data_IF_809102373696
#
_entry.id   IF_809102373696
#
_cell.length_a   1.000
_cell.length_b   1.000
_cell.length_c   1.000
_cell.angle_alpha   90.00
_cell.angle_beta   90.00
_cell.angle_gamma   90.00
#
_symmetry.space_group_name_H-M   'P 1'
#
loop_
_entity.id
_entity.type
_entity.pdbx_description
1 polymer ?
#
# COMPACT_ATOMS: atom_id res chain seq x y z
N UNK A 1 -16.20 13.49 18.51
CA UNK A 1 -14.40 12.60 18.96
C UNK A 1 -13.82 13.12 18.39
N UNK A 2 -12.69 13.38 18.98
CA UNK A 2 -11.24 13.96 19.04
C UNK A 2 -11.20 13.24 17.75
N UNK A 3 -9.71 13.37 16.52
CA UNK A 3 -9.58 12.20 15.65
C UNK A 3 -8.27 11.45 16.36
N UNK A 4 -7.85 11.39 17.27
CA UNK A 4 -6.47 11.00 17.93
C UNK A 4 -7.57 9.52 18.77
N UNK A 5 -8.93 10.18 19.14
CA UNK A 5 -9.75 8.74 19.85
C UNK A 5 -10.45 7.75 18.37
N UNK A 6 -10.63 8.71 17.45
CA UNK A 6 -10.64 7.87 16.18
C UNK A 6 -9.83 6.56 15.75
N UNK A 7 -8.68 7.24 15.42
CA UNK A 7 -7.09 6.62 15.28
C UNK A 7 -7.17 5.30 16.29
N UNK A 8 -7.59 5.78 17.31
CA UNK A 8 -7.32 4.77 18.83
C UNK A 8 -7.90 3.47 18.59
N UNK A 9 -9.43 3.99 18.41
CA UNK A 9 -10.62 3.24 18.11
C UNK A 9 -10.27 2.07 17.02
N UNK A 10 -10.04 3.08 15.89
CA UNK A 10 -9.88 1.87 14.39
C UNK A 10 -8.86 0.66 15.02
N UNK A 11 -7.33 1.33 15.58
CA UNK A 11 -6.35 0.29 15.75
C UNK A 11 -6.74 -0.76 16.39
N UNK A 12 -7.41 -0.48 17.83
CA UNK A 12 -7.54 -1.66 18.30
C UNK A 12 -9.19 -2.07 18.32
N UNK A 13 -9.92 -1.88 17.54
CA UNK A 13 -11.27 -2.17 17.45
C UNK A 13 -11.73 -2.55 15.37
N UNK A 14 -10.90 -2.06 14.65
CA UNK A 14 -11.25 -2.45 13.24
C UNK A 14 -12.74 -1.22 13.15
N UNK A 15 -12.82 -1.57 11.68
CA UNK A 15 -14.29 -0.87 10.99
C UNK A 15 -15.04 -1.69 10.41
N UNK A 16 -16.53 -1.74 11.03
CA UNK A 16 -17.65 -2.65 9.82
C UNK A 16 -17.86 -2.30 9.18
N UNK A 17 -18.10 -3.02 8.06
CA UNK A 17 -17.65 -3.50 6.39
C UNK A 17 -18.60 -1.68 5.77
N UNK A 18 -19.58 -1.29 6.36
CA UNK A 18 -20.68 -0.49 6.36
C UNK A 18 -19.95 1.16 5.88
N UNK A 19 -19.00 0.84 7.13
CA UNK A 19 -18.64 2.35 7.63
C UNK A 19 -17.15 2.37 7.15
N UNK A 20 -16.51 1.76 6.01
CA UNK A 20 -15.01 1.56 5.72
C UNK A 20 -14.87 2.55 4.13
N UNK A 21 -16.42 2.56 3.50
CA UNK A 21 -16.34 3.53 2.28
C UNK A 21 -16.07 5.14 2.88
N UNK A 22 -16.23 5.81 3.80
CA UNK A 22 -16.41 7.08 4.94
C UNK A 22 -15.06 7.27 5.38
N UNK A 23 -14.85 6.12 6.15
CA UNK A 23 -13.68 6.46 6.91
C UNK A 23 -12.24 6.05 6.08
N UNK A 24 -12.38 5.41 5.12
CA UNK A 24 -10.68 5.26 4.27
C UNK A 24 -10.26 6.07 3.69
N UNK A 25 -11.71 7.12 3.72
CA UNK A 25 -11.26 8.55 2.77
C UNK A 25 -10.48 9.09 3.78
N UNK A 26 -10.54 8.89 5.10
CA UNK A 26 -10.21 9.95 6.33
C UNK A 26 -8.74 8.91 6.74
N UNK A 27 -8.00 8.15 6.62
CA UNK A 27 -7.69 7.38 6.85
C UNK A 27 -6.37 7.44 5.59
N UNK A 28 -6.52 7.57 4.63
CA UNK A 28 -6.09 7.74 3.32
C UNK A 28 -5.54 8.84 3.19
N UNK A 29 -6.09 10.14 4.06
CA UNK A 29 -5.92 11.00 3.87
C UNK A 29 -6.08 11.95 2.15
N UNK A 30 -7.44 11.25 1.94
CA UNK A 30 -8.02 11.82 0.95
C UNK A 30 -9.03 13.27 1.79
N UNK A 31 -9.42 13.07 2.69
CA UNK A 31 -10.38 14.46 3.62
C UNK A 31 -9.47 14.69 5.06
N UNK A 32 -9.06 15.42 5.12
CA UNK A 32 -8.68 16.27 6.17
C UNK A 32 -9.38 15.86 7.34
N UNK A 33 -8.99 15.45 8.69
CA UNK A 33 -9.76 15.13 9.79
C UNK A 33 -10.83 16.11 10.42
N UNK A 34 -10.33 17.63 10.37
CA UNK A 34 -10.98 19.09 10.65
C UNK A 34 -11.69 19.69 9.55
N UNK A 35 -12.01 18.60 8.15
CA UNK A 35 -12.45 19.53 7.62
C UNK A 35 -14.39 18.89 7.87
N UNK A 36 -14.61 20.45 6.88
CA UNK A 36 -16.12 20.33 7.10
C UNK A 36 -16.68 19.81 6.05
N UNK A 37 -18.05 18.97 6.26
CA UNK A 37 -18.91 19.04 5.25
C UNK A 37 -19.33 19.33 4.04
N UNK A 38 -19.28 20.72 3.87
CA UNK A 38 -19.03 21.64 2.63
C UNK A 38 -18.03 21.45 1.75
N UNK A 39 -16.64 21.61 2.66
CA UNK A 39 -15.50 21.63 2.13
C UNK A 39 -15.19 20.06 1.71
N UNK A 40 -16.11 18.60 1.80
CA UNK A 40 -15.84 18.06 1.49
C UNK A 40 -16.59 17.65 0.07
N UNK A 41 -17.69 18.09 0.37
CA UNK A 41 -18.50 18.37 -0.92
C UNK A 41 -17.67 18.97 -2.46
N UNK A 42 -17.25 20.24 -2.09
CA UNK A 42 -16.77 20.99 -2.85
C UNK A 42 -15.26 20.21 -3.13
N UNK A 43 -14.40 18.92 -2.42
CA UNK A 43 -13.07 18.35 -2.43
C UNK A 43 -14.06 17.49 -4.01
N UNK A 44 -15.00 16.98 -3.78
CA UNK A 44 -15.13 16.16 -4.53
C UNK A 44 -15.85 16.43 -6.08
N UNK A 45 -16.08 17.25 -5.51
CA UNK A 45 -16.75 17.85 -7.03
C UNK A 45 -15.40 18.25 -8.26
N UNK A 46 -14.39 18.53 -7.83
CA UNK A 46 -13.08 18.96 -8.07
C UNK A 46 -12.47 17.80 -8.80
N UNK A 47 -12.01 16.43 -7.73
CA UNK A 47 -11.87 15.93 -8.01
C UNK A 47 -12.22 15.06 -8.95
N UNK A 48 -13.45 14.66 -8.87
CA UNK A 48 -14.25 14.16 -9.93
C UNK A 48 -13.99 15.12 -11.23
N UNK A 49 -14.15 16.28 -11.38
CA UNK A 49 -13.81 16.83 -12.71
C UNK A 49 -12.40 16.95 -13.17
N UNK A 50 -11.59 17.05 -12.12
CA UNK A 50 -10.17 16.27 -12.46
C UNK A 50 -9.07 14.85 -13.17
N UNK A 51 -10.36 13.61 -12.40
CA UNK A 51 -10.29 12.33 -12.89
C UNK A 51 -10.61 12.19 -14.08
N UNK A 52 -12.08 12.79 -14.32
CA UNK A 52 -12.35 12.78 -16.09
C UNK A 52 -11.69 13.50 -16.83
N UNK A 53 -10.99 14.92 -16.71
CA UNK A 53 -9.83 15.22 -17.59
C UNK A 53 -8.91 14.35 -17.67
N UNK A 54 -7.81 14.01 -16.61
CA UNK A 54 -6.74 12.95 -17.00
C UNK A 54 -7.41 11.73 -17.61
N UNK A 55 -8.25 11.09 -17.26
CA UNK A 55 -9.19 9.81 -18.13
C UNK A 55 -9.13 10.15 -19.85
N UNK A 56 -9.83 11.36 -19.69
CA UNK A 56 -9.70 11.52 -21.24
C UNK A 56 -8.43 11.82 -21.99
N UNK A 57 -7.47 12.20 -21.66
CA UNK A 57 -5.75 12.69 -21.94
C UNK A 57 -5.62 10.74 -22.61
N UNK A 58 -6.07 9.70 -22.17
CA UNK A 58 -5.43 8.41 -22.33
C UNK A 58 -6.41 8.18 -23.39
N UNK A 59 -7.80 8.10 -23.12
CA UNK A 59 -8.60 7.77 -24.00
C UNK A 59 -8.82 8.79 -25.26
N UNK A 60 -8.35 9.88 -25.43
CA UNK A 60 -8.09 10.27 -26.88
C UNK A 60 -7.42 9.85 -27.31
N UNK A 61 -6.19 9.34 -27.61
CA UNK A 61 -4.74 8.77 -27.76
C UNK A 61 -5.70 7.61 -28.58
N UNK A 62 -5.44 7.87 -30.37
CA UNK A 62 -5.81 7.39 -31.42
C UNK A 62 -4.62 6.04 -31.18
N UNK A 63 -5.36 5.14 -32.47
CA UNK A 63 -4.34 3.83 -32.45
C UNK A 63 -2.92 4.35 -33.26
N UNK A 64 -3.11 5.19 -34.14
CA UNK A 64 -2.18 5.12 -34.68
C UNK A 64 -1.02 6.15 -33.76
N UNK A 65 -1.15 6.88 -32.66
CA UNK A 65 -0.47 7.74 -31.97
C UNK A 65 -0.20 6.50 -30.90
N UNK A 66 -1.01 5.66 -30.33
CA UNK A 66 -0.53 4.60 -29.69
C UNK A 66 0.86 3.66 -30.00
N UNK A 67 0.38 3.39 -31.17
CA UNK A 67 1.68 2.51 -32.08
C UNK A 67 3.25 3.15 -32.16
N UNK A 68 3.09 4.24 -32.22
CA UNK A 68 4.12 5.55 -31.77
C UNK A 68 4.64 5.99 -30.14
N UNK A 69 4.19 5.65 -29.39
CA UNK A 69 4.11 6.34 -27.72
C UNK A 69 4.55 4.99 -27.33
N UNK A 70 5.90 4.49 -26.98
CA UNK A 70 5.79 2.92 -26.65
C UNK A 70 5.88 2.89 -25.10
N UNK A 71 5.97 4.23 -24.34
CA UNK A 71 5.71 3.95 -22.40
C UNK A 71 4.23 3.64 -22.50
N UNK A 72 3.14 4.32 -23.06
CA UNK A 72 1.66 4.05 -23.06
C UNK A 72 1.68 2.71 -23.41
N UNK A 73 1.88 1.80 -24.48
CA UNK A 73 1.80 0.50 -24.84
C UNK A 73 2.19 -0.46 -23.76
N UNK A 74 3.40 0.13 -23.31
CA UNK A 74 4.01 -0.96 -22.64
C UNK A 74 3.11 -1.73 -21.09
N UNK A 75 2.65 -0.20 -20.86
CA UNK A 75 2.22 0.26 -19.18
C UNK A 75 0.57 -0.16 -19.37
N UNK A 76 -0.07 0.08 -20.44
CA UNK A 76 -1.43 -0.53 -20.73
C UNK A 76 -1.44 -2.35 -21.34
N UNK A 77 -0.20 -2.56 -21.83
CA UNK A 77 -0.04 -4.11 -21.58
C UNK A 77 0.10 -4.99 -20.40
N UNK A 78 0.77 -4.23 -19.41
CA UNK A 78 0.97 -4.82 -18.18
C UNK A 78 -0.15 -4.81 -17.19
N UNK A 79 -0.75 -3.51 -17.49
CA UNK A 79 -1.72 -3.26 -16.88
C UNK A 79 -3.30 -4.24 -17.06
N UNK A 80 -3.50 -4.45 -18.72
CA UNK A 80 -4.53 -5.30 -19.23
C UNK A 80 -4.17 -6.68 -18.85
N UNK A 81 -2.64 -7.30 -18.71
CA UNK A 81 -2.28 -8.44 -18.04
C UNK A 81 -2.50 -8.81 -16.72
N UNK A 82 -2.39 -7.73 -15.57
CA UNK A 82 -2.40 -7.76 -14.36
C UNK A 82 -3.81 -7.94 -14.21
N UNK A 83 -4.57 -7.48 -14.35
CA UNK A 83 -6.18 -6.81 -13.99
C UNK A 83 -7.01 -8.33 -14.35
N UNK A 84 -6.66 -8.97 -15.48
CA UNK A 84 -7.28 -10.32 -15.91
C UNK A 84 -7.35 -11.20 -14.90
N UNK A 85 -6.17 -11.17 -13.78
CA UNK A 85 -5.78 -12.02 -13.28
C UNK A 85 -6.06 -11.92 -11.31
N UNK A 86 -6.44 -10.50 -11.65
CA UNK A 86 -6.25 -9.94 -10.37
C UNK A 86 -7.99 -10.04 -9.72
N UNK A 87 -7.83 -11.30 -8.36
CA UNK A 87 -8.64 -11.34 -7.51
C UNK A 87 -9.74 -12.25 -7.79
N UNK A 88 -10.00 -12.73 -8.98
CA UNK A 88 -10.75 -13.57 -9.95
C UNK A 88 -11.85 -14.35 -8.86
N UNK A 89 -11.59 -15.54 -7.72
CA UNK A 89 -12.07 -16.00 -6.86
C UNK A 89 -13.19 -14.81 -5.64
N UNK A 90 -12.81 -13.39 -5.64
CA UNK A 90 -14.10 -12.80 -5.27
C UNK A 90 -14.79 -12.22 -5.85
N UNK A 91 -16.69 -12.62 -5.29
CA UNK A 91 -17.39 -12.47 -6.67
C UNK A 91 -17.72 -11.11 -7.20
N UNK A 92 -17.06 -9.63 -6.29
CA UNK A 92 -16.72 -8.64 -7.21
C UNK A 92 -16.32 -8.32 -8.37
N UNK A 93 -15.24 -9.40 -8.55
CA UNK A 93 -14.56 -9.43 -9.85
C UNK A 93 -14.63 -10.72 -10.01
N UNK A 94 -15.33 -11.78 -9.91
CA UNK A 94 -15.24 -12.59 -10.62
C UNK A 94 -15.96 -12.68 -12.30
N UNK A 95 -16.17 -13.63 -13.33
CA UNK A 95 -17.00 -13.99 -14.62
C UNK A 95 -15.72 -13.32 -16.03
N UNK A 96 -16.72 -13.82 -16.57
CA UNK A 96 -16.08 -13.01 -17.77
C UNK A 96 -16.51 -11.68 -18.01
N UNK A 97 -15.62 -11.07 -18.69
CA UNK A 97 -16.28 -9.59 -19.25
C UNK A 97 -16.71 -8.26 -17.86
N UNK A 98 -16.34 -8.53 -16.93
CA UNK A 98 -16.91 -8.08 -15.72
C UNK A 98 -16.07 -6.73 -15.25
N UNK A 99 -17.44 -5.79 -15.41
CA UNK A 99 -17.08 -4.54 -15.60
C UNK A 99 -16.65 -3.85 -14.30
N UNK A 100 -16.23 -4.36 -13.02
CA UNK A 100 -15.57 -4.18 -12.51
C UNK A 100 -13.82 -3.84 -12.42
N UNK A 101 -13.34 -5.34 -13.63
CA UNK A 101 -12.38 -5.52 -13.79
C UNK A 101 -11.72 -4.53 -14.78
N UNK A 102 -12.91 -3.69 -15.92
CA UNK A 102 -12.59 -3.05 -16.80
C UNK A 102 -12.61 -1.66 -15.55
N UNK A 103 -13.09 -1.19 -15.09
CA UNK A 103 -12.98 -0.29 -14.10
C UNK A 103 -11.78 -0.11 -13.65
N UNK A 104 -11.15 -1.49 -12.59
CA UNK A 104 -9.98 -1.64 -12.30
C UNK A 104 -8.96 -1.09 -13.21
N UNK A 105 -9.15 -1.50 -14.70
CA UNK A 105 -8.31 -1.11 -15.95
C UNK A 105 -8.09 0.80 -16.07
N UNK A 106 -9.17 0.92 -15.85
CA UNK A 106 -9.56 2.25 -16.38
C UNK A 106 -8.90 3.07 -15.38
N UNK A 107 -8.59 2.73 -14.31
CA UNK A 107 -7.97 3.46 -12.83
C UNK A 107 -6.96 3.32 -12.89
N UNK A 108 -6.33 2.37 -13.19
CA UNK A 108 -4.71 1.97 -13.62
C UNK A 108 -3.93 3.04 -14.70
N UNK A 109 -4.90 2.86 -15.86
CA UNK A 109 -4.54 3.90 -16.70
C UNK A 109 -4.25 4.93 -16.14
N UNK A 110 -5.14 5.52 -15.63
CA UNK A 110 -5.80 7.22 -15.30
C UNK A 110 -4.57 7.50 -14.67
N UNK A 111 -4.34 6.14 -13.46
CA UNK A 111 -2.99 7.12 -12.37
C UNK A 111 -2.04 6.82 -13.05
N UNK A 112 -1.35 6.31 -14.61
CA UNK A 112 -0.17 5.84 -15.47
C UNK A 112 -0.09 7.51 -15.87
N UNK A 113 -1.11 8.39 -16.10
CA UNK A 113 -1.37 10.00 -16.81
C UNK A 113 -1.26 10.67 -15.21
N UNK A 114 -2.01 10.36 -14.26
CA UNK A 114 -1.27 10.72 -13.10
C UNK A 114 0.11 11.43 -12.47
N UNK A 115 0.70 10.40 -12.41
CA UNK A 115 2.29 10.18 -12.35
C UNK A 115 2.84 9.22 -12.94
N UNK A 116 2.75 9.71 -14.26
CA UNK A 116 3.88 9.70 -15.53
C UNK A 116 5.06 9.29 -15.20
N UNK A 117 5.91 9.63 -14.67
CA UNK A 117 6.85 8.78 -14.32
C UNK A 117 6.92 7.49 -13.19
N UNK A 118 6.81 7.51 -12.34
CA UNK A 118 6.18 6.42 -11.75
C UNK A 118 5.37 5.16 -12.66
N UNK A 119 3.90 5.71 -13.48
CA UNK A 119 3.32 4.85 -14.15
C UNK A 119 2.85 3.56 -13.61
N UNK A 120 2.80 2.55 -14.18
CA UNK A 120 2.25 1.66 -13.30
C UNK A 120 3.50 0.38 -13.00
N UNK A 121 3.42 -0.37 -12.28
CA UNK A 121 4.38 -2.02 -11.69
C UNK A 121 3.51 -3.06 -10.96
N UNK A 122 3.91 -4.06 -11.50
CA UNK A 122 3.07 -5.15 -11.34
C UNK A 122 2.98 -5.22 -9.37
N UNK A 123 2.07 -5.55 -9.19
CA UNK A 123 1.29 -5.09 -8.07
C UNK A 123 0.41 -4.25 -7.22
N UNK A 124 0.66 -2.84 -8.50
CA UNK A 124 -0.31 -2.03 -7.92
C UNK A 124 -1.97 -2.43 -8.12
N UNK A 125 -2.15 -2.85 -9.05
CA UNK A 125 -3.42 -3.47 -9.06
C UNK A 125 -4.23 -4.66 -7.63
N UNK A 126 -2.67 -5.21 -6.76
CA UNK A 126 -3.38 -5.79 -5.88
C UNK A 126 -3.64 -4.75 -4.73
N UNK A 127 -2.92 -3.68 -4.72
CA UNK A 127 -3.40 -2.64 -3.97
C UNK A 127 -4.75 -1.87 -4.24
N UNK A 128 -5.01 -1.51 -5.50
CA UNK A 128 -6.37 -0.68 -5.58
C UNK A 128 -7.65 -1.60 -5.81
N UNK A 129 -7.25 -3.02 -6.05
CA UNK A 129 -8.67 -4.13 -5.97
C UNK A 129 -9.31 -4.11 -4.65
N UNK A 130 -9.08 -4.12 -3.30
CA UNK A 130 -9.62 -4.09 -2.46
C UNK A 130 -10.52 -2.08 -2.12
N UNK A 131 -9.53 -1.30 -2.85
CA UNK A 131 -10.21 -0.08 -2.62
C UNK A 131 -11.14 0.12 -3.35
N UNK A 132 -11.28 -0.60 -4.64
CA UNK A 132 -12.46 0.01 -5.68
C UNK A 132 -13.60 -0.87 -5.01
N UNK A 133 -13.10 -2.13 -4.15
CA UNK A 133 -14.20 -3.32 -3.85
C UNK A 133 -15.32 -2.21 -2.66
N UNK A 134 -14.24 -1.44 -2.18
CA UNK A 134 -15.27 -0.72 -0.77
C UNK A 134 -15.70 1.37 -1.43
N UNK A 135 -15.09 1.25 -2.18
CA UNK A 135 -15.49 2.53 -2.37
C UNK A 135 -16.58 2.40 -3.36
N UNK A 136 -16.45 1.93 -4.24
CA UNK A 136 -17.53 0.95 -5.54
C UNK A 136 -17.58 2.08 -6.67
N UNK A 137 -17.33 3.47 -6.21
CA UNK A 137 -17.11 4.65 -7.10
C UNK A 137 -16.01 4.43 -7.95
N UNK A 138 -15.24 5.21 -9.13
CA UNK A 138 -14.13 4.95 -9.95
C UNK A 138 -13.52 5.88 -9.43
N UNK A 139 -14.08 7.41 -9.56
CA UNK A 139 -13.17 8.73 -9.00
C UNK A 139 -12.65 8.40 -7.65
N UNK A 140 -13.83 8.30 -7.10
CA UNK A 140 -13.09 7.96 -5.34
C UNK A 140 -12.14 6.94 -5.15
N UNK A 141 -12.41 5.91 -5.65
CA UNK A 141 -10.96 4.72 -5.74
C UNK A 141 -9.86 5.25 -6.56
N UNK A 142 -10.05 6.50 -7.60
CA UNK A 142 -8.99 6.65 -8.21
C UNK A 142 -8.13 7.32 -7.23
N UNK A 143 -8.78 8.77 -6.53
CA UNK A 143 -8.20 9.47 -5.61
C UNK A 143 -7.96 8.60 -4.21
N UNK A 144 -8.59 7.71 -3.66
CA UNK A 144 -8.23 6.71 -2.46
C UNK A 144 -6.74 6.02 -2.88
N UNK A 145 -6.64 5.78 -4.23
CA UNK A 145 -5.57 5.08 -4.59
C UNK A 145 -4.40 5.70 -4.78
N UNK A 146 -4.65 7.26 -5.27
CA UNK A 146 -3.37 8.38 -5.36
C UNK A 146 -2.87 8.42 -4.05
N UNK A 147 -3.89 8.84 -3.06
CA UNK A 147 -3.53 8.57 -1.77
C UNK A 147 -2.26 7.79 -0.91
N UNK A 148 -3.01 6.80 -1.44
CA UNK A 148 -2.31 5.52 -0.85
C UNK A 148 -0.83 5.28 -1.96
N UNK A 149 -0.81 5.67 -2.85
CA UNK A 149 0.44 5.67 -3.66
C UNK A 149 1.52 6.89 -3.60
N UNK A 150 0.71 8.25 -2.78
CA UNK A 150 1.76 9.20 -2.46
C UNK A 150 2.67 8.54 -1.15
N UNK A 151 2.41 7.92 -0.74
CA UNK A 151 2.65 7.22 0.61
C UNK A 151 3.46 5.57 0.04
N UNK A 152 3.41 4.90 -0.70
CA UNK A 152 4.00 3.77 -1.16
C UNK A 152 4.48 3.65 -2.53
N UNK A 153 4.51 4.58 -3.22
CA UNK A 153 4.78 4.99 -4.79
C UNK A 153 6.81 4.72 -4.60
N UNK A 154 7.46 4.84 -3.76
CA UNK A 154 9.10 4.57 -3.96
C UNK A 154 8.85 3.64 -3.79
N UNK A 155 8.18 2.27 -3.05
CA UNK A 155 8.28 0.82 -3.54
C UNK A 155 8.36 0.65 -4.89
N UNK A 156 7.48 1.03 -5.68
CA UNK A 156 7.74 0.67 -6.86
C UNK A 156 8.68 1.67 -7.78
N UNK A 157 9.36 2.99 -7.70
CA UNK A 157 10.48 3.08 -7.78
C UNK A 157 11.25 2.39 -8.75
N UNK A 158 12.19 2.39 -10.31
CA UNK A 158 12.98 1.18 -11.00
C UNK A 158 13.93 1.25 -10.52
N UNK A 159 14.41 2.01 -9.40
CA UNK A 159 15.73 1.37 -8.55
C UNK A 159 15.44 0.61 -7.32
N UNK A 160 13.92 0.80 -7.30
CA UNK A 160 13.77 -0.36 -5.98
C UNK A 160 14.04 0.39 -4.42
N UNK A 161 14.00 1.69 -4.61
CA UNK A 161 15.15 2.26 -3.15
C UNK A 161 14.29 2.32 -1.71
N UNK A 162 13.25 2.42 -2.59
CA UNK A 162 11.82 2.56 -0.85
C UNK A 162 12.11 1.12 -0.73
N UNK A 163 12.04 -0.11 -1.45
CA UNK A 163 11.67 -1.83 -1.05
C UNK A 163 13.06 -1.89 -0.03
N UNK A 164 14.18 -1.63 -1.02
CA UNK A 164 15.72 -1.81 -0.02
C UNK A 164 16.02 -0.85 1.27
N UNK A 165 15.21 0.47 1.20
CA UNK A 165 15.60 1.01 2.61
C UNK A 165 14.44 0.33 3.59
N UNK A 166 13.27 -0.67 3.22
CA UNK A 166 12.76 -1.08 4.38
C UNK A 166 13.17 -2.34 4.65
N UNK A 167 13.77 -3.00 4.11
CA UNK A 167 14.33 -4.84 3.93
C UNK A 167 15.23 -4.22 4.73
N UNK A 168 15.95 -3.41 4.43
CA UNK A 168 17.29 -2.72 5.45
C UNK A 168 17.14 -2.29 7.17
N UNK A 169 15.87 -1.61 7.31
CA UNK A 169 14.88 -1.43 8.22
C UNK A 169 14.45 -2.40 8.87
N UNK A 170 14.38 -3.67 8.69
CA UNK A 170 13.56 -4.85 8.68
C UNK A 170 14.68 -5.59 9.15
N UNK A 171 15.47 -5.79 8.56
CA UNK A 171 16.74 -6.57 9.53
C UNK A 171 17.03 -5.76 10.41
N UNK A 172 17.77 -4.47 10.68
CA UNK A 172 18.06 -3.65 11.78
C UNK A 172 17.50 -3.63 12.70
N UNK A 173 15.96 -3.93 12.40
CA UNK A 173 14.70 -4.09 13.48
C UNK A 173 15.03 -5.85 13.92
N UNK A 174 15.17 -6.11 13.39
CA UNK A 174 15.01 -8.17 13.65
C UNK A 174 16.17 -8.09 14.42
N UNK A 175 17.70 -7.59 14.30
CA UNK A 175 18.82 -7.34 15.01
C UNK A 175 18.22 -7.20 16.31
N UNK A 176 17.73 -6.05 16.27
CA UNK A 176 17.32 -4.91 17.85
C UNK A 176 16.65 -6.60 18.71
N UNK A 177 15.19 -7.13 18.06
CA UNK A 177 14.27 -7.31 18.78
C UNK A 177 14.58 -9.04 18.64
N UNK A 178 15.26 -9.79 18.18
CA UNK A 178 15.54 -10.87 17.79
C UNK A 178 17.13 -11.12 17.42
N UNK A 179 18.21 -11.00 18.57
CA UNK A 179 19.67 -11.16 18.08
C UNK A 179 19.40 -12.98 17.26
N UNK A 180 18.69 -13.51 18.10
CA UNK A 180 19.48 -14.88 17.64
C UNK A 180 18.59 -15.29 16.18
N UNK A 181 17.48 -15.05 16.10
CA UNK A 181 17.31 -14.90 14.53
C UNK A 181 17.89 -14.28 13.42
N UNK A 182 18.34 -13.11 13.86
CA UNK A 182 19.02 -12.21 12.84
C UNK A 182 20.82 -13.37 12.86
N UNK A 183 21.20 -13.43 13.16
CA UNK A 183 21.97 -14.36 13.63
C UNK A 183 22.15 -15.66 12.61
N UNK A 184 20.57 -16.43 12.54
CA UNK A 184 20.70 -17.29 11.80
C UNK A 184 20.35 -16.64 10.73
N UNK A 185 20.00 -16.04 10.48
CA UNK A 185 19.54 -14.98 8.88
C UNK A 185 21.60 -14.89 8.35
N UNK A 186 22.00 -14.77 9.25
CA UNK A 186 23.32 -14.13 9.17
C UNK A 186 24.19 -15.46 8.14
N UNK A 187 23.79 -16.61 9.00
CA UNK A 187 24.78 -17.24 9.39
C UNK A 187 23.98 -18.40 7.65
N UNK A 188 22.70 -18.23 7.08
CA UNK A 188 22.31 -18.86 6.10
C UNK A 188 22.32 -18.05 4.95
N UNK A 189 22.81 -16.66 4.61
CA UNK A 189 23.27 -16.04 3.83
C UNK A 189 21.93 -15.09 3.19
N UNK A 190 20.55 -15.13 4.12
CA UNK A 190 19.59 -14.40 4.28
C UNK A 190 18.96 -13.10 4.67
N UNK A 191 20.44 -12.01 4.89
CA UNK A 191 20.03 -11.08 5.47
C UNK A 191 19.40 -9.55 4.93
N UNK A 192 19.42 -10.02 3.25
CA UNK A 192 18.66 -9.38 2.26
C UNK A 192 17.33 -9.10 2.47
N UNK A 193 16.90 -10.04 3.03
CA UNK A 193 15.18 -9.93 3.60
C UNK A 193 14.27 -10.26 2.34
N UNK A 194 14.83 -10.41 1.39
CA UNK A 194 13.85 -10.73 0.23
C UNK A 194 12.86 -12.04 -0.18
N UNK A 195 12.45 -12.66 0.74
CA UNK A 195 11.56 -13.41 0.94
C UNK A 195 10.52 -12.61 1.73
N UNK A 196 10.93 -11.96 2.38
CA UNK A 196 9.55 -10.59 2.69
C UNK A 196 9.45 -9.87 1.65
N UNK A 197 9.93 -9.17 0.55
CA UNK A 197 9.98 -8.32 -0.58
C UNK A 197 8.15 -8.75 -0.78
N UNK A 198 7.31 -9.52 -0.96
CA UNK A 198 6.09 -9.74 -0.89
C UNK A 198 5.24 -8.74 -0.36
N UNK A 199 5.78 -9.44 0.97
CA UNK A 199 4.93 -8.54 2.18
C UNK A 199 4.89 -7.54 2.23
N UNK A 200 5.78 -6.68 2.20
CA UNK A 200 5.96 -4.76 2.11
C UNK A 200 5.35 -4.33 0.63
N UNK A 201 5.73 -5.01 -0.29
CA UNK A 201 5.35 -4.73 -1.52
C UNK A 201 4.06 -3.90 -1.58
N UNK A 202 3.20 -4.89 -1.45
CA UNK A 202 1.87 -4.95 -1.50
C UNK A 202 0.89 -5.33 -0.05
N UNK A 203 1.86 -5.17 1.08
CA UNK A 203 0.98 -4.47 2.32
C UNK A 203 -0.12 -5.99 2.84
N UNK A 204 0.79 -7.03 2.82
CA UNK A 204 0.68 -8.28 2.93
C UNK A 204 -0.76 -8.99 2.30
N UNK A 205 -1.12 -8.62 1.21
CA UNK A 205 -2.40 -8.65 0.56
C UNK A 205 -2.42 -10.23 -0.54
N UNK A 206 -1.30 -10.87 -0.49
CA UNK A 206 -1.05 -11.64 -0.71
C UNK A 206 -1.46 -12.70 0.33
N UNK A 207 -1.37 -12.64 1.94
CA UNK A 207 -1.13 -13.41 2.84
C UNK A 207 -2.73 -13.93 3.91
N UNK A 208 -3.31 -12.65 3.15
CA UNK A 208 -4.24 -13.00 3.95
C UNK A 208 -5.94 -12.75 3.12
N UNK A 209 -6.79 -13.33 3.19
CA UNK A 209 -8.72 -13.08 2.85
C UNK A 209 -8.82 -11.64 2.25
N UNK A 210 -9.84 -11.08 1.86
CA UNK A 210 -10.14 -9.37 1.84
C UNK A 210 -10.69 -8.95 3.25
N UNK A 211 -11.60 -9.25 3.96
CA UNK A 211 -11.77 -8.70 5.03
C UNK A 211 -10.92 -8.81 6.62
N UNK A 212 -9.77 -9.90 6.40
CA UNK A 212 -8.51 -10.20 7.13
C UNK A 212 -7.84 -8.38 6.34
N UNK A 213 -7.12 -8.54 5.12
CA UNK A 213 -6.11 -7.61 4.46
C UNK A 213 -7.10 -6.23 4.70
N UNK A 214 -8.32 -6.17 4.89
CA UNK A 214 -8.91 -4.48 4.87
C UNK A 214 -8.80 -4.15 6.40
N UNK A 215 -9.02 -5.25 7.13
CA UNK A 215 -8.64 -5.35 8.55
C UNK A 215 -7.17 -4.79 8.97
N UNK A 216 -5.87 -5.37 8.60
CA UNK A 216 -5.16 -4.90 8.49
C UNK A 216 -4.53 -3.46 7.97
N UNK A 217 -5.25 -3.20 6.62
CA UNK A 217 -4.65 -1.97 6.25
C UNK A 217 -5.61 -0.99 7.29
N UNK A 218 -6.12 -0.93 7.12
CA UNK A 218 -7.26 -0.07 8.72
C UNK A 218 -6.23 0.32 9.99
N UNK A 219 -5.76 -0.55 10.31
CA UNK A 219 -4.59 -0.56 11.72
C UNK A 219 -3.45 0.17 10.71
N UNK A 220 -2.73 -0.56 9.42
CA UNK A 220 -1.37 0.33 9.48
C UNK A 220 -1.97 1.59 9.29
N UNK A 221 -2.68 2.22 8.80
CA UNK A 221 -3.56 3.53 7.90
C UNK A 221 -3.72 4.59 8.82
N UNK A 222 -3.81 3.54 10.43
CA UNK A 222 -3.66 4.50 11.62
C UNK A 222 -2.88 5.54 11.80
N UNK A 223 -1.33 5.05 11.32
CA UNK A 223 -0.18 5.18 11.99
C UNK A 223 0.39 5.39 13.02
N UNK A 224 -0.88 4.46 14.18
CA UNK A 224 -1.15 5.00 15.38
C UNK A 224 0.30 3.62 16.09
N UNK A 225 0.91 4.46 17.02
CA UNK A 225 2.36 3.60 17.51
C UNK A 225 3.69 4.01 16.58
N UNK A 226 3.41 3.81 15.16
CA UNK A 226 4.36 4.02 13.98
C UNK A 226 3.98 3.79 12.80
N UNK A 227 4.40 4.68 12.01
CA UNK A 227 4.08 4.87 10.61
C UNK A 227 4.84 3.80 9.51
N UNK A 228 6.08 2.77 10.39
CA UNK A 228 6.20 1.74 10.08
C UNK A 228 6.01 0.51 10.66
N UNK A 229 4.85 0.61 11.11
CA UNK A 229 4.08 -0.75 11.98
C UNK A 229 4.04 -1.93 11.12
N UNK A 230 3.95 -1.86 9.77
CA UNK A 230 4.40 -3.35 8.72
C UNK A 230 5.54 -3.90 8.87
N UNK A 231 6.37 -3.07 9.42
CA UNK A 231 7.73 -3.76 9.75
C UNK A 231 7.58 -4.87 10.77
N UNK A 232 6.98 -4.23 11.73
CA UNK A 232 6.40 -4.98 13.13
C UNK A 232 5.90 -6.12 12.58
N UNK A 233 5.39 -6.10 11.89
CA UNK A 233 3.95 -7.35 11.63
C UNK A 233 4.84 -8.35 10.40
N UNK A 234 5.88 -7.77 10.27
CA UNK A 234 6.82 -9.11 9.32
C UNK A 234 7.54 -9.39 10.74
N UNK A 235 8.04 -8.73 11.77
CA UNK A 235 9.35 -9.29 12.74
C UNK A 235 7.89 -10.11 13.42
N UNK A 236 6.69 -9.70 13.62
CA UNK A 236 5.90 -10.58 14.53
C UNK A 236 5.46 -11.70 13.97
N UNK A 237 5.60 -12.06 12.01
CA UNK A 237 5.24 -13.37 11.80
C UNK A 237 6.53 -14.29 11.76
N UNK A 238 7.74 -13.46 11.47
CA UNK A 238 8.85 -14.28 11.42
C UNK A 238 9.43 -14.99 12.84
N UNK A 239 9.17 -14.23 13.91
CA UNK A 239 9.18 -14.55 15.48
C UNK A 239 8.46 -15.80 15.76
N UNK A 240 6.90 -15.88 15.11
CA UNK A 240 5.96 -16.85 15.21
C UNK A 240 6.74 -18.65 14.77
N UNK A 241 7.08 -17.96 13.42
CA UNK A 241 7.76 -19.35 12.97
C UNK A 241 9.41 -19.74 13.20
N UNK A 242 9.91 -18.40 14.00
CA UNK A 242 11.55 -18.88 14.52
C UNK A 242 11.99 -20.18 14.99
N UNK A 243 10.99 -21.10 15.26
CA UNK A 243 11.44 -22.63 15.66
C UNK A 243 11.71 -23.35 14.36
N UNK A 244 10.82 -23.33 13.83
CA UNK A 244 10.67 -23.99 12.56
C UNK A 244 11.69 -23.71 11.50
N UNK A 245 11.69 -22.09 11.61
CA UNK A 245 12.60 -21.68 10.61
C UNK A 245 14.54 -22.32 11.44
N UNK A 246 14.58 -22.66 12.42
CA UNK A 246 15.89 -22.81 12.54
C UNK A 246 15.91 -24.40 12.86
N UNK A 247 15.32 -24.65 13.01
CA UNK A 247 15.60 -26.07 13.49
C UNK A 247 15.20 -27.20 12.28
N UNK A 248 14.42 -26.49 10.97
CA UNK A 248 14.28 -27.19 9.48
C UNK A 248 16.32 -26.49 8.92
N UNK A 249 16.61 -25.84 9.20
CA UNK A 249 18.07 -25.66 8.83
C UNK A 249 17.51 -24.85 7.78
N UNK A 250 16.83 -23.81 7.17
CA UNK A 250 16.23 -23.16 5.84
C UNK A 250 17.10 -22.50 5.23
N UNK A 251 17.55 -22.61 4.35
CA UNK A 251 18.21 -21.71 3.28
C UNK A 251 17.30 -20.72 2.48
N UNK A 252 17.81 -20.06 1.99
CA UNK A 252 16.99 -19.07 1.02
C UNK A 252 15.52 -19.11 0.43
N UNK A 253 16.39 -20.15 -0.21
CA UNK A 253 14.95 -20.62 -1.14
C UNK A 253 13.98 -21.60 -0.23
N UNK A 254 14.63 -22.56 0.59
CA UNK A 254 13.60 -22.87 1.54
C UNK A 254 12.74 -22.15 2.56
N UNK A 255 12.92 -20.85 3.34
CA UNK A 255 12.87 -20.34 3.68
C UNK A 255 11.36 -19.25 3.02
N UNK A 256 11.77 -18.38 1.46
CA UNK A 256 11.35 -18.31 0.59
C UNK A 256 9.75 -18.97 0.25
N UNK A 257 10.05 -20.49 0.03
CA UNK A 257 8.76 -21.14 -0.28
C UNK A 257 7.92 -21.39 0.91
N UNK A 258 8.74 -21.66 2.39
CA UNK A 258 7.88 -21.85 3.80
C UNK A 258 6.98 -20.80 3.85
N UNK A 259 7.82 -19.04 3.60
CA UNK A 259 7.22 -18.60 3.73
C UNK A 259 5.68 -17.83 2.68
N UNK A 260 6.02 -17.96 1.47
CA UNK A 260 5.06 -18.63 0.65
C UNK A 260 4.21 -18.99 0.86
N UNK A 261 4.06 -20.67 1.61
CA UNK A 261 2.90 -21.05 1.68
C UNK A 261 2.40 -21.15 3.68
N UNK A 262 2.68 -19.73 3.78
CA UNK A 262 1.87 -18.73 4.93
C UNK A 262 0.55 -18.51 4.71
N UNK A 263 0.53 -18.42 3.18
CA UNK A 263 -0.75 -17.28 2.66
C UNK A 263 -1.88 -18.48 3.29
N UNK A 264 -2.70 -17.57 3.84
CA UNK A 264 -4.03 -17.86 4.46
C UNK A 264 -4.18 -18.59 5.86
N UNK A 265 -2.80 -18.79 6.04
CA UNK A 265 -2.28 -19.35 7.38
C UNK A 265 -2.17 -18.64 8.70
N UNK A 266 -1.84 -17.45 8.42
CA UNK A 266 -1.62 -16.26 9.47
C UNK A 266 -2.81 -15.88 10.49
N UNK A 267 -2.54 -16.07 11.52
CA UNK A 267 -3.63 -15.63 12.64
C UNK A 267 -3.42 -13.88 12.67
N UNK A 268 -4.21 -13.17 11.63
CA UNK A 268 -4.00 -12.00 11.97
C UNK A 268 -3.78 -11.09 13.10
N UNK A 269 -4.87 -11.48 14.21
CA UNK A 269 -5.34 -10.73 15.61
C UNK A 269 -4.24 -11.08 16.42
N UNK A 270 -3.50 -12.08 16.28
CA UNK A 270 -2.42 -12.31 17.07
C UNK A 270 -1.10 -12.00 16.80
N UNK A 271 -1.11 -11.57 15.16
CA UNK A 271 0.12 -10.99 14.58
C UNK A 271 0.21 -9.52 15.20
N UNK A 272 -1.25 -8.60 14.90
CA UNK A 272 -1.41 -7.41 15.41
C UNK A 272 -1.00 -7.29 16.75
N UNK A 273 -1.34 -8.05 17.99
CA UNK A 273 -0.83 -7.87 19.27
C UNK A 273 0.32 -8.38 18.97
N UNK A 274 1.33 -8.79 18.79
CA UNK A 274 2.49 -9.59 18.93
C UNK A 274 3.66 -8.22 18.56
N UNK A 275 3.08 -7.69 16.99
CA UNK A 275 3.73 -6.66 16.09
C UNK A 275 3.24 -5.26 17.32
N UNK A 276 2.43 -5.24 18.05
CA UNK A 276 2.13 -4.13 19.25
C UNK A 276 2.95 -4.25 20.20
N UNK A 277 3.70 -5.21 20.78
CA UNK A 277 4.48 -5.79 21.90
C UNK A 277 5.78 -5.15 21.46
N UNK A 278 6.01 -5.44 20.20
CA UNK A 278 7.26 -5.56 19.70
C UNK A 278 7.90 -4.02 19.45
N UNK A 279 6.93 -3.38 19.06
CA UNK A 279 6.68 -1.70 18.71
C UNK A 279 6.99 -1.31 19.68
N UNK A 280 6.18 -1.40 21.27
CA UNK A 280 6.56 -0.14 22.35
C UNK A 280 7.35 -0.98 23.04
N UNK A 281 7.98 -2.25 22.81
CA UNK A 281 9.70 -2.62 23.72
C UNK A 281 10.83 -2.45 22.82
N UNK A 282 10.02 -1.77 21.05
CA UNK A 282 11.34 -1.09 20.89
C UNK A 282 11.67 0.22 20.95
N UNK A 283 10.28 0.83 21.32
CA UNK A 283 10.57 2.69 21.78
C UNK A 283 11.37 3.32 20.55
N UNK A 284 12.38 4.13 21.40
CA UNK A 284 12.77 5.19 20.71
C UNK A 284 13.96 4.28 19.70
N UNK A 285 14.26 3.33 20.08
CA UNK A 285 15.63 2.84 19.55
C UNK A 285 15.45 1.68 18.22
N UNK A 286 13.88 1.32 18.01
CA UNK A 286 13.33 0.81 16.79
C UNK A 286 13.17 1.84 15.83
N UNK A 287 12.84 3.20 16.12
CA UNK A 287 12.32 4.48 15.25
C UNK A 287 14.26 4.63 15.06
N UNK A 288 15.40 4.45 15.68
CA UNK A 288 16.47 4.68 15.77
C UNK A 288 16.59 4.15 14.13
N UNK A 289 16.24 2.65 14.25
CA UNK A 289 17.08 1.65 13.45
C UNK A 289 16.55 1.96 11.86
N UNK A 290 15.19 2.96 11.83
CA UNK A 290 14.63 2.93 10.21
C UNK A 290 15.31 4.21 9.65
N UNK A 291 15.87 4.31 8.95
CA UNK A 291 16.17 5.58 8.18
C UNK A 291 15.16 6.54 7.29
N UNK A 292 15.99 8.01 7.46
CA UNK A 292 15.06 8.75 6.92
C UNK A 292 14.87 8.48 5.73
N UNK A 293 13.26 8.88 5.22
CA UNK A 293 12.93 8.80 3.74
C UNK A 293 12.43 7.15 3.57
N UNK A 294 12.53 6.31 4.32
CA UNK A 294 12.18 5.39 4.20
C UNK A 294 10.50 5.25 4.38
N UNK A 295 10.18 4.53 3.04
CA UNK A 295 8.12 4.48 3.30
C UNK A 295 7.79 3.61 4.36
N UNK A 296 6.84 4.01 4.81
CA UNK A 296 5.55 4.85 3.84
C UNK A 296 6.16 5.95 4.53
N UNK A 297 6.34 7.33 3.43
CA UNK A 297 6.21 8.55 3.82
C UNK A 297 4.93 9.26 3.84
N UNK A 298 4.73 9.93 5.47
CA UNK A 298 3.60 10.58 5.32
C UNK A 298 3.90 12.34 4.02
N UNK A 299 2.46 12.42 3.46
CA UNK A 299 2.33 13.32 2.16
C UNK A 299 3.07 14.57 3.77
N UNK A 300 4.39 15.34 2.55
CA UNK A 300 4.77 16.62 3.09
C UNK A 300 3.30 17.31 2.27
N UNK A 301 2.15 18.30 3.28
CA UNK A 301 1.31 19.22 3.33
C UNK A 301 1.25 19.28 1.72
N UNK A 302 0.34 18.61 0.81
CA UNK A 302 -0.59 18.27 -0.16
C UNK A 302 -0.66 19.93 -0.94
N UNK A 303 -0.82 21.20 -0.09
CA UNK A 303 -1.24 22.21 -0.67
C UNK A 303 -0.13 23.23 -1.04
N UNK A 304 1.22 22.98 -0.76
CA UNK A 304 2.41 24.09 -1.00
C UNK A 304 2.29 24.09 -2.80
N UNK A 305 1.41 23.28 -3.55
CA UNK A 305 2.10 23.17 -4.75
C UNK A 305 0.63 23.80 -5.82
N UNK A 306 -0.50 24.38 -5.87
CA UNK A 306 -1.47 24.71 -6.66
C UNK A 306 -1.87 25.98 -6.27
N UNK A 307 -1.25 26.84 -5.87
CA UNK A 307 -1.67 27.88 -5.99
C UNK A 307 -0.10 29.21 -5.48
N UNK A 308 0.33 29.15 -6.91
CA UNK A 308 1.40 30.18 -6.81
C UNK A 308 1.04 30.93 -7.55
N UNK A 309 -0.11 31.84 -7.67
CA UNK A 309 -0.43 32.74 -8.93
C UNK A 309 0.76 33.79 -8.66
N UNK A 310 1.55 33.72 -9.61
CA UNK A 310 2.67 34.54 -10.64
C UNK A 310 1.63 35.64 -11.19
N UNK A 311 0.76 36.63 -10.52
CA UNK A 311 0.29 37.77 -11.03
C UNK A 311 2.05 38.61 -11.67
N UNK A 312 2.56 38.28 -12.54
CA UNK A 312 3.21 39.25 -13.41
C UNK A 312 2.77 39.98 -13.69
N UNK A 313 2.65 40.87 -13.37
CA UNK A 313 1.82 42.46 -13.56
C UNK A 313 2.81 43.32 -14.84
N UNK A 314 1.79 43.74 -15.53
CA UNK A 314 2.28 44.47 -16.62
C UNK A 314 3.51 45.33 -15.91
N UNK A 315 4.56 45.37 -16.23
CA UNK A 315 5.29 47.09 -17.14
C UNK A 315 6.56 46.46 -17.88
#
# INVERSE_FOLDING_TARGET
MNSKDLIKRIFYGGLEHELRKEVWKFLLGYYEYESTYAEREYLESVRKLDYETIKSQWKSISVVQAKRFTKFRERKSLIDKDVVRTDRSVPYFEGDDNPNVIVLRDILLTYSFYNFDLGYCQGMSDLLSPILFVMRDEYEAFWSFVALMERLGPNFNRDQSGMHSQLFALSKLVELLDHSLHNYFRQADCLNYFFCFRWILIQFKREFEYEKTMHLWEVLWTHHLSEHFHLYICIAILKSHKKKIMEEQMDFDTLLKFINGLSNQIDLDSVIRDAEALCVCAGGNGAACIPPGTPPSCPVDLDAGLYDQQDDEIL
#
